data_IF_317316606811
#
_entry.id   IF_317316606811
#
_cell.length_a   1.000
_cell.length_b   1.000
_cell.length_c   1.000
_cell.angle_alpha   90.00
_cell.angle_beta   90.00
_cell.angle_gamma   90.00
#
_symmetry.space_group_name_H-M   'P 1'
#
loop_
_entity.id
_entity.type
_entity.pdbx_description
1 polymer ?
#
# COMPACT_ATOMS: atom_id res chain seq x y z
N UNK A 1 -3.01 -22.35 13.05
CA UNK A 1 -3.32 -21.05 14.05
C UNK A 1 -2.88 -21.14 15.53
N UNK A 2 -2.07 -22.09 15.84
CA UNK A 2 -1.91 -21.81 17.41
C UNK A 2 -0.51 -20.63 17.63
N UNK A 3 -0.18 -20.33 16.82
CA UNK A 3 0.99 -18.78 17.14
C UNK A 3 0.14 -17.82 17.73
N UNK A 4 -1.41 -17.73 17.10
CA UNK A 4 -2.02 -16.47 17.69
C UNK A 4 -2.60 -16.21 18.72
N UNK A 5 -2.22 -15.57 19.89
CA UNK A 5 -3.32 -15.35 21.16
C UNK A 5 -4.57 -14.66 20.87
N UNK A 6 -4.87 -13.45 19.98
CA UNK A 6 -5.39 -12.80 20.08
C UNK A 6 -5.70 -11.98 19.00
N UNK A 7 -7.00 -11.65 17.93
CA UNK A 7 -7.11 -10.18 17.12
C UNK A 7 -7.80 -9.44 17.71
N UNK A 8 -7.03 -8.16 17.52
CA UNK A 8 -7.93 -7.56 17.75
C UNK A 8 -8.01 -6.25 16.71
N UNK A 9 -9.23 -5.93 16.70
CA UNK A 9 -9.80 -4.89 15.36
C UNK A 9 -10.06 -3.32 15.85
N UNK A 10 -8.89 -2.66 15.47
CA UNK A 10 -8.91 -0.99 16.22
C UNK A 10 -9.35 -0.10 15.02
N UNK A 11 -10.74 0.36 15.18
CA UNK A 11 -11.82 1.03 14.46
C UNK A 11 -11.10 2.49 14.44
N UNK A 12 -10.43 2.92 15.74
CA UNK A 12 -9.66 4.26 15.63
C UNK A 12 -8.58 4.31 16.22
N UNK A 13 -7.48 4.10 15.70
CA UNK A 13 -6.18 4.08 15.72
C UNK A 13 -5.47 5.48 16.21
N UNK A 14 -4.76 5.20 17.48
CA UNK A 14 -4.01 6.49 17.97
C UNK A 14 -2.92 6.57 17.34
N UNK A 15 -2.08 7.60 17.43
CA UNK A 15 -0.95 8.38 16.90
C UNK A 15 -0.15 6.80 17.28
N UNK A 16 -0.09 5.70 17.63
CA UNK A 16 0.79 4.98 17.82
C UNK A 16 0.96 3.49 17.01
N UNK A 17 -0.21 3.98 15.74
CA UNK A 17 -0.40 3.02 14.45
C UNK A 17 0.04 4.24 13.54
N UNK A 18 0.74 4.05 12.35
CA UNK A 18 0.90 4.70 11.19
C UNK A 18 -0.05 3.70 10.14
N UNK A 19 -1.57 4.59 10.42
CA UNK A 19 -2.50 4.50 9.69
C UNK A 19 -3.12 5.32 8.87
N UNK A 20 -2.38 5.42 7.55
CA UNK A 20 -3.01 5.77 6.24
C UNK A 20 -4.53 5.04 5.83
N UNK A 21 -5.15 5.43 6.16
CA UNK A 21 -6.91 5.06 5.60
C UNK A 21 -7.68 4.78 6.50
N UNK A 22 -9.09 5.00 6.13
CA UNK A 22 -10.40 4.84 7.04
C UNK A 22 -10.74 3.26 7.43
N UNK A 23 -10.63 2.11 7.32
CA UNK A 23 -10.82 1.09 7.05
C UNK A 23 -10.41 0.23 8.70
N UNK A 24 -9.64 0.65 9.82
CA UNK A 24 -9.09 0.33 11.07
C UNK A 24 -8.28 -0.45 10.48
N UNK A 25 -7.48 -1.15 11.81
CA UNK A 25 -6.29 -1.73 11.77
C UNK A 25 -6.44 -3.01 12.56
N UNK A 26 -6.14 -4.09 11.79
CA UNK A 26 -6.26 -5.49 12.33
C UNK A 26 -4.59 -6.10 13.10
N UNK A 27 -4.90 -5.49 14.51
CA UNK A 27 -3.68 -6.10 15.10
C UNK A 27 -3.94 -7.63 16.07
N UNK A 28 -2.83 -8.51 14.83
CA UNK A 28 -2.69 -9.67 15.25
C UNK A 28 -1.71 -9.84 16.37
N UNK A 29 -2.43 -10.33 17.66
CA UNK A 29 -0.64 -10.48 18.87
C UNK A 29 -1.00 -11.89 19.01
N UNK A 30 0.33 -12.27 18.35
CA UNK A 30 1.33 -13.43 19.00
C UNK A 30 0.95 -14.10 20.68
N UNK A 31 1.10 -15.23 20.89
CA UNK A 31 1.21 -15.90 22.14
C UNK A 31 2.52 -15.71 22.67
N UNK A 32 2.83 -15.06 23.35
CA UNK A 32 3.95 -14.89 24.10
C UNK A 32 4.72 -15.90 24.73
N UNK A 33 5.79 -16.23 24.30
CA UNK A 33 6.75 -17.01 24.69
C UNK A 33 7.25 -18.50 24.79
N UNK A 34 6.58 -19.24 23.37
CA UNK A 34 7.01 -20.37 23.10
C UNK A 34 7.49 -20.73 21.64
N UNK A 35 7.53 -19.97 21.16
CA UNK A 35 8.52 -20.16 19.70
C UNK A 35 10.00 -19.34 20.02
N UNK A 36 11.10 -20.09 20.46
CA UNK A 36 12.24 -19.58 19.73
C UNK A 36 12.23 -20.16 18.65
N UNK A 37 13.38 -19.78 17.81
CA UNK A 37 13.66 -20.06 16.92
C UNK A 37 13.14 -19.15 15.37
N UNK A 38 13.30 -20.08 14.43
CA UNK A 38 13.50 -19.70 12.95
C UNK A 38 11.68 -19.59 12.73
N UNK A 39 10.84 -18.45 12.12
CA UNK A 39 9.86 -18.73 11.36
C UNK A 39 9.75 -17.81 10.33
N UNK A 40 8.78 -17.76 9.78
CA UNK A 40 8.45 -17.44 7.78
C UNK A 40 7.43 -17.77 7.21
N UNK A 41 6.68 -17.04 6.23
CA UNK A 41 6.44 -17.25 5.20
C UNK A 41 6.17 -16.64 4.05
N UNK A 42 6.36 -16.83 2.87
CA UNK A 42 5.52 -16.61 1.61
C UNK A 42 4.52 -17.02 0.85
N UNK A 43 3.95 -15.30 0.39
CA UNK A 43 2.54 -15.43 0.16
C UNK A 43 2.87 -14.54 -1.52
N UNK A 44 2.33 -16.11 -2.45
CA UNK A 44 2.23 -15.24 -3.40
C UNK A 44 1.07 -14.88 -4.54
N UNK A 45 0.81 -13.71 -5.05
CA UNK A 45 -0.17 -13.56 -5.50
C UNK A 45 -0.17 -13.03 -7.37
N UNK A 46 -1.06 -13.80 -7.71
CA UNK A 46 -1.35 -13.78 -9.41
C UNK A 46 -2.45 -13.08 -9.70
N UNK A 47 -2.83 -12.66 -10.69
CA UNK A 47 -3.87 -12.02 -10.82
C UNK A 47 -4.34 -11.72 -12.38
N UNK A 48 -5.40 -11.60 -13.20
CA UNK A 48 -5.38 -10.68 -14.33
C UNK A 48 -6.39 -9.99 -14.13
N UNK A 49 -6.21 -8.52 -14.77
CA UNK A 49 -5.25 -8.22 -15.93
C UNK A 49 -3.85 -8.19 -14.73
N UNK A 50 -2.92 -8.17 -16.04
CA UNK A 50 -1.65 -8.98 -14.95
C UNK A 50 -1.21 -8.20 -13.71
N UNK A 51 -1.27 -9.08 -12.78
CA UNK A 51 -0.99 -8.94 -11.42
C UNK A 51 0.19 -10.07 -11.15
N UNK A 52 1.27 -9.13 -10.15
CA UNK A 52 2.19 -10.49 -9.40
C UNK A 52 2.55 -9.59 -8.25
N UNK A 53 2.45 -10.85 -7.16
CA UNK A 53 3.10 -10.55 -6.01
C UNK A 53 3.79 -11.52 -5.40
N UNK A 54 5.11 -11.30 -4.84
CA UNK A 54 5.63 -12.15 -3.92
C UNK A 54 5.91 -10.96 -2.52
N UNK A 55 5.42 -12.08 -1.66
CA UNK A 55 5.88 -11.17 0.23
C UNK A 55 6.22 -11.97 0.78
N UNK A 56 7.58 -12.03 1.71
CA UNK A 56 8.17 -13.28 2.34
C UNK A 56 8.04 -12.32 3.91
N UNK A 57 8.00 -12.91 4.67
CA UNK A 57 7.94 -12.64 6.33
C UNK A 57 9.13 -13.90 6.77
N UNK A 58 10.11 -12.81 7.58
CA UNK A 58 10.89 -13.91 8.08
C UNK A 58 11.30 -13.37 9.61
N UNK A 59 10.71 -14.39 10.11
CA UNK A 59 11.38 -13.93 11.66
C UNK A 59 12.20 -15.18 12.45
N UNK A 60 13.41 -14.73 13.60
CA UNK A 60 14.19 -15.42 14.09
C UNK A 60 14.36 -14.80 15.52
N UNK A 61 13.70 -15.65 16.55
CA UNK A 61 13.43 -15.01 17.66
C UNK A 61 14.47 -15.81 18.77
N UNK A 62 15.49 -15.12 19.14
CA UNK A 62 16.10 -15.74 20.32
C UNK A 62 16.35 -15.58 21.73
N UNK A 63 16.56 -16.11 22.94
CA UNK A 63 16.43 -15.37 23.88
C UNK A 63 16.22 -13.78 24.30
N UNK A 64 17.88 -13.18 23.83
CA UNK A 64 17.92 -12.09 23.97
C UNK A 64 17.61 -11.19 22.55
N UNK A 65 17.98 -11.79 21.67
CA UNK A 65 17.80 -11.08 20.50
C UNK A 65 16.52 -12.14 19.46
N UNK A 66 15.72 -10.63 18.60
CA UNK A 66 14.50 -10.94 18.40
C UNK A 66 14.88 -10.32 16.63
N UNK A 67 15.28 -10.77 15.67
CA UNK A 67 15.40 -10.44 14.21
C UNK A 67 14.38 -10.76 13.29
N UNK A 68 13.98 -9.84 12.55
CA UNK A 68 12.59 -9.63 11.42
C UNK A 68 12.83 -9.57 10.33
N UNK A 69 11.86 -10.07 9.17
CA UNK A 69 12.18 -8.59 8.06
C UNK A 69 11.24 -9.18 7.32
N UNK A 70 10.56 -8.35 6.45
CA UNK A 70 9.66 -8.63 5.48
C UNK A 70 10.10 -7.63 4.21
N UNK A 71 9.66 -8.83 2.95
CA UNK A 71 10.32 -8.19 1.93
C UNK A 71 9.08 -8.17 0.67
N UNK A 72 9.04 -7.59 0.04
CA UNK A 72 7.69 -7.50 -0.60
C UNK A 72 8.09 -6.61 -2.16
N UNK A 73 7.77 -7.64 -3.38
CA UNK A 73 7.31 -6.76 -5.12
C UNK A 73 6.16 -7.20 -5.01
N UNK A 74 5.62 -6.43 -5.77
CA UNK A 74 4.40 -6.02 -6.48
C UNK A 74 4.45 -5.57 -8.34
N UNK A 75 3.97 -6.06 -9.14
CA UNK A 75 3.83 -5.43 -10.19
C UNK A 75 2.16 -5.75 -10.61
N UNK A 76 1.44 -4.47 -11.44
CA UNK A 76 0.60 -4.42 -12.15
C UNK A 76 0.41 -3.52 -12.93
N UNK A 77 -0.51 -3.95 -14.01
CA UNK A 77 -1.18 -3.77 -14.89
C UNK A 77 -2.49 -3.14 -14.76
N UNK A 78 -2.71 -1.91 -14.72
CA UNK A 78 -4.57 -1.74 -14.82
C UNK A 78 -4.66 -0.68 -15.94
N UNK A 79 -4.75 -2.20 -17.05
CA UNK A 79 -5.85 -1.33 -18.18
C UNK A 79 -7.12 -0.72 -17.93
N UNK A 80 -7.63 -0.19 -18.91
CA UNK A 80 -8.99 0.74 -18.94
C UNK A 80 -9.30 0.93 -20.02
N UNK A 81 -10.58 1.82 -19.96
CA UNK A 81 -11.08 2.46 -21.23
C UNK A 81 -12.11 3.60 -20.41
N UNK A 82 -12.92 5.04 -20.77
CA UNK A 82 -13.83 5.48 -20.61
C UNK A 82 -14.36 6.17 -21.79
N UNK A 83 -15.15 6.02 -21.50
CA UNK A 83 -16.19 7.18 -22.49
C UNK A 83 -16.92 8.09 -22.29
N UNK A 84 -16.86 9.17 -22.88
CA UNK A 84 -17.63 10.22 -21.79
C UNK A 84 -18.20 10.95 -23.55
N UNK A 85 -19.65 11.86 -23.63
CA UNK A 85 -20.46 11.94 -24.52
C UNK A 85 -20.79 13.47 -23.44
N UNK A 86 -20.09 14.49 -23.70
CA UNK A 86 -20.73 15.71 -23.39
C UNK A 86 -21.48 16.74 -24.01
N UNK A 87 -22.69 17.48 -23.76
CA UNK A 87 -23.39 18.21 -24.68
C UNK A 87 -23.80 19.14 -24.21
N UNK A 88 -23.44 20.41 -24.97
CA UNK A 88 -23.60 21.38 -24.42
C UNK A 88 -24.79 22.18 -24.94
N UNK A 89 -25.82 23.24 -24.16
CA UNK A 89 -27.08 23.81 -24.46
C UNK A 89 -27.09 24.87 -24.08
N UNK A 90 -27.48 25.68 -24.75
CA UNK A 90 -27.64 27.41 -24.98
C UNK A 90 -28.92 27.84 -25.11
N UNK A 91 -29.83 28.31 -24.22
CA UNK A 91 -30.95 28.61 -23.83
C UNK A 91 -32.11 27.42 -24.22
N UNK A 92 -31.87 26.30 -23.81
CA UNK A 92 -32.55 24.96 -24.29
C UNK A 92 -32.40 24.17 -25.01
N UNK A 93 -31.59 24.84 -26.01
CA UNK A 93 -31.47 24.29 -27.51
C UNK A 93 -29.75 23.55 -27.08
N UNK A 94 -29.40 22.46 -28.40
CA UNK A 94 -28.02 22.02 -28.19
C UNK A 94 -27.47 22.93 -29.53
N UNK A 95 -26.00 23.27 -28.48
CA UNK A 95 -25.32 24.48 -29.68
C UNK A 95 -24.15 23.49 -29.89
N UNK A 96 -23.34 22.65 -29.43
CA UNK A 96 -21.91 21.67 -29.29
C UNK A 96 -22.09 20.39 -28.75
N UNK A 97 -21.17 19.57 -28.89
CA UNK A 97 -20.97 18.38 -27.78
C UNK A 97 -19.65 18.03 -28.60
N UNK A 98 -19.17 16.97 -27.64
CA UNK A 98 -17.91 16.22 -27.91
C UNK A 98 -17.89 15.02 -26.74
N UNK A 99 -17.40 14.15 -28.13
CA UNK A 99 -16.95 12.56 -27.42
C UNK A 99 -15.61 12.47 -26.88
N UNK A 100 -15.39 10.86 -26.08
CA UNK A 100 -13.85 10.96 -26.36
C UNK A 100 -14.13 9.91 -25.54
N UNK A 101 -12.97 9.04 -26.53
CA UNK A 101 -13.30 7.40 -26.52
C UNK A 101 -11.66 7.81 -26.04
N UNK A 102 -10.96 7.15 -24.39
CA UNK A 102 -10.23 6.87 -23.77
C UNK A 102 -9.59 5.31 -23.41
N UNK A 103 -8.40 5.09 -24.17
CA UNK A 103 -7.64 3.69 -23.47
C UNK A 103 -6.59 4.57 -22.59
N UNK A 104 -6.60 3.56 -21.72
CA UNK A 104 -5.10 3.68 -20.49
C UNK A 104 -4.78 2.16 -20.04
N UNK A 105 -3.37 2.27 -19.80
CA UNK A 105 -2.94 1.34 -19.04
C UNK A 105 -2.18 2.48 -17.63
N UNK A 106 -2.59 1.44 -16.83
CA UNK A 106 -1.54 1.83 -15.96
C UNK A 106 -0.68 0.87 -14.88
N UNK A 107 0.56 0.90 -15.11
CA UNK A 107 1.88 -0.26 -14.66
C UNK A 107 2.42 0.56 -13.70
N UNK A 108 2.51 0.01 -12.81
CA UNK A 108 3.42 -0.44 -11.38
C UNK A 108 3.73 -1.23 -10.95
N UNK A 109 5.15 -0.40 -10.61
CA UNK A 109 6.89 -1.83 -10.09
C UNK A 109 6.32 -1.16 -8.28
N UNK A 110 6.36 -2.08 -7.30
CA UNK A 110 6.55 -1.80 -6.33
C UNK A 110 7.24 -2.82 -5.50
N UNK A 111 8.58 -2.19 -4.35
CA UNK A 111 9.68 -2.99 -3.45
C UNK A 111 9.38 -2.23 -2.33
N UNK A 112 9.01 -2.96 -1.62
CA UNK A 112 9.15 -2.89 -0.07
C UNK A 112 10.00 -3.99 0.72
N UNK A 113 11.21 -3.10 1.67
CA UNK A 113 11.31 -4.04 2.42
C UNK A 113 11.77 -3.49 3.86
N UNK A 114 11.62 -4.25 4.88
CA UNK A 114 11.93 -3.59 6.26
C UNK A 114 12.72 -4.81 6.86
N UNK A 115 13.57 -4.27 7.97
CA UNK A 115 14.31 -5.20 8.34
C UNK A 115 14.54 -4.37 10.19
N UNK A 116 13.96 -5.46 11.09
CA UNK A 116 14.03 -5.12 12.45
C UNK A 116 14.67 -5.69 13.58
N UNK A 117 15.30 -5.30 14.69
CA UNK A 117 16.11 -6.01 15.47
C UNK A 117 15.65 -5.50 16.87
N UNK A 118 14.95 -6.38 17.92
CA UNK A 118 14.43 -6.00 19.04
C UNK A 118 15.62 -6.47 19.84
N UNK A 119 16.03 -6.26 20.84
CA UNK A 119 16.92 -6.79 22.13
C UNK A 119 15.86 -6.56 23.06
N UNK A 120 16.12 -7.57 24.01
CA UNK A 120 15.50 -7.43 25.38
C UNK A 120 16.84 -7.48 26.18
N UNK A 121 16.18 -6.05 27.03
CA UNK A 121 17.46 -5.61 27.95
C UNK A 121 17.05 -7.00 29.31
N UNK A 122 16.02 -7.09 29.70
CA UNK A 122 15.48 -8.17 30.75
C UNK A 122 13.73 -8.41 30.14
N UNK A 123 13.34 -9.88 31.14
CA UNK A 123 12.02 -9.71 30.82
C UNK A 123 10.87 -9.12 30.72
N UNK A 124 11.10 -7.52 31.24
CA UNK A 124 10.19 -6.51 30.77
C UNK A 124 10.80 -5.91 29.78
N UNK A 125 11.93 -5.30 29.19
CA UNK A 125 12.12 -4.43 29.10
C UNK A 125 12.66 -4.74 27.51
N UNK A 126 12.30 -4.14 26.41
CA UNK A 126 13.39 -4.70 25.16
C UNK A 126 13.71 -2.93 24.73
N UNK A 127 14.50 -2.44 23.24
CA UNK A 127 14.78 -1.95 22.62
C UNK A 127 14.81 -2.24 21.35
N UNK A 128 13.94 -1.78 20.57
CA UNK A 128 13.40 -2.42 18.99
C UNK A 128 14.01 -1.67 17.82
N UNK A 129 14.53 -1.88 17.12
CA UNK A 129 15.35 -0.65 15.82
C UNK A 129 14.73 -1.27 14.57
N UNK A 130 14.38 -0.47 14.03
CA UNK A 130 13.63 -1.34 12.66
C UNK A 130 13.77 -0.35 11.46
N UNK A 131 14.41 -0.38 10.39
CA UNK A 131 14.35 0.13 8.92
C UNK A 131 13.70 0.06 7.89
N UNK A 132 12.75 0.50 7.41
CA UNK A 132 11.99 0.38 5.69
C UNK A 132 12.79 1.13 4.92
N UNK A 133 12.48 0.36 3.78
CA UNK A 133 12.39 1.45 2.52
C UNK A 133 11.27 0.48 1.31
N UNK A 134 10.86 1.60 0.73
CA UNK A 134 10.00 1.60 -0.26
C UNK A 134 10.39 2.56 -1.60
N UNK A 135 10.27 1.95 -2.95
CA UNK A 135 10.18 2.16 -3.86
C UNK A 135 9.08 1.78 -4.90
N UNK A 136 8.52 3.07 -5.64
CA UNK A 136 7.30 3.00 -6.42
C UNK A 136 7.46 3.36 -7.68
N UNK A 137 7.86 2.39 -8.64
CA UNK A 137 7.52 3.28 -10.20
C UNK A 137 6.20 3.19 -10.62
N UNK A 138 6.06 3.98 -11.11
CA UNK A 138 4.02 3.81 -12.08
C UNK A 138 4.84 4.91 -13.75
N UNK A 139 4.47 3.81 -14.58
CA UNK A 139 3.81 4.36 -15.75
C UNK A 139 2.60 4.06 -15.94
N UNK A 140 1.61 5.09 -16.61
CA UNK A 140 0.21 5.83 -16.99
C UNK A 140 0.28 6.52 -18.63
N UNK A 141 -0.14 5.52 -19.53
CA UNK A 141 0.04 5.50 -21.08
C UNK A 141 -1.41 5.78 -21.16
N UNK A 142 -1.71 6.90 -22.14
CA UNK A 142 -3.34 6.95 -22.33
C UNK A 142 -3.30 7.25 -23.57
N UNK A 143 -4.50 7.44 -24.49
CA UNK A 143 -5.08 7.64 -25.96
C UNK A 143 -5.99 8.39 -26.02
N UNK A 144 -6.03 9.30 -25.85
CA UNK A 144 -8.20 9.95 -26.19
C UNK A 144 -8.08 11.04 -27.15
N UNK A 145 -8.83 9.74 -27.89
CA UNK A 145 -10.04 10.53 -29.35
C UNK A 145 -10.47 11.03 -29.26
N UNK A 146 -10.49 12.11 -29.45
CA UNK A 146 -12.01 13.06 -28.60
C UNK A 146 -12.36 13.55 -30.50
N UNK A 147 -13.80 13.27 -30.57
CA UNK A 147 -14.74 14.01 -31.53
C UNK A 147 -15.62 15.07 -31.27
N UNK A 148 -15.24 16.80 -31.68
CA UNK A 148 -16.26 17.64 -31.18
C UNK A 148 -17.28 17.79 -32.55
N UNK A 149 -18.29 18.48 -32.31
CA UNK A 149 -19.26 18.64 -33.77
C UNK A 149 -20.24 19.71 -32.86
N UNK A 150 -20.99 20.15 -33.72
CA UNK A 150 -21.60 21.60 -33.89
C UNK A 150 -23.37 20.81 -33.53
N UNK A 151 -24.36 22.42 -33.23
CA UNK A 151 -25.38 22.30 -33.29
C UNK A 151 -26.69 21.46 -34.11
N UNK A 152 -25.64 20.99 -35.13
CA UNK A 152 -26.24 20.26 -36.48
C UNK A 152 -25.67 18.66 -36.30
N UNK A 153 -25.04 18.71 -35.44
CA UNK A 153 -24.19 17.16 -35.33
C UNK A 153 -23.21 16.86 -36.36
N UNK A 154 -22.98 17.80 -37.00
CA UNK A 154 -21.62 17.75 -37.93
C UNK A 154 -20.05 17.74 -37.31
N UNK A 155 -18.98 16.64 -37.66
CA UNK A 155 -18.24 16.56 -37.19
C UNK A 155 -16.95 18.11 -37.53
N UNK A 156 -17.04 19.04 -36.09
CA UNK A 156 -16.17 20.50 -36.37
C UNK A 156 -14.70 20.41 -37.04
N UNK A 157 -14.02 18.68 -35.58
CA UNK A 157 -12.71 18.78 -35.00
C UNK A 157 -12.72 17.05 -34.53
N UNK A 158 -11.96 16.61 -35.08
CA UNK A 158 -11.18 15.17 -34.54
C UNK A 158 -9.27 14.99 -34.16
N UNK A 159 -9.44 14.90 -32.83
CA UNK A 159 -7.82 15.04 -32.13
C UNK A 159 -7.98 13.89 -31.42
N UNK A 160 -6.38 13.70 -31.61
CA UNK A 160 -6.04 12.27 -31.03
C UNK A 160 -5.19 12.99 -29.58
N UNK A 161 -4.94 12.96 -28.55
CA UNK A 161 -4.24 13.15 -27.42
C UNK A 161 -3.94 11.79 -26.94
N UNK A 162 -1.96 11.89 -27.36
CA UNK A 162 -1.53 10.40 -26.28
C UNK A 162 -0.87 11.17 -25.10
N UNK A 163 -0.58 10.26 -24.21
CA UNK A 163 -0.18 11.32 -22.61
C UNK A 163 0.78 10.08 -22.15
N UNK A 164 1.84 10.09 -21.96
CA UNK A 164 3.60 9.46 -21.19
C UNK A 164 3.38 10.10 -20.04
N UNK A 165 2.91 9.28 -18.81
CA UNK A 165 3.55 9.59 -17.38
C UNK A 165 3.90 9.03 -16.98
N UNK A 166 4.96 9.06 -15.81
CA UNK A 166 5.89 8.43 -15.21
C UNK A 166 6.35 8.63 -13.98
N UNK A 167 5.86 8.10 -12.82
CA UNK A 167 6.01 8.92 -11.57
C UNK A 167 6.93 8.02 -10.68
N UNK A 168 7.72 8.27 -9.83
CA UNK A 168 8.28 7.05 -9.05
C UNK A 168 8.70 8.14 -7.28
N UNK A 169 8.06 7.14 -6.77
CA UNK A 169 7.98 7.36 -4.97
C UNK A 169 9.02 6.13 -4.38
N UNK A 170 9.58 7.06 -3.75
CA UNK A 170 10.88 6.86 -2.79
C UNK A 170 10.65 7.09 -0.95
N UNK A 171 10.27 5.94 -0.17
CA UNK A 171 10.12 6.20 1.05
C UNK A 171 11.73 5.60 1.94
N UNK A 172 12.20 6.28 2.55
CA UNK A 172 13.16 5.60 3.68
C UNK A 172 12.49 5.54 5.10
N UNK A 173 12.51 4.72 5.68
CA UNK A 173 12.26 4.95 7.03
C UNK A 173 13.27 4.23 8.29
N UNK A 174 13.33 5.12 9.51
CA UNK A 174 14.44 4.13 10.67
C UNK A 174 13.35 4.81 11.88
N UNK A 175 13.42 3.80 12.76
CA UNK A 175 12.22 3.91 14.08
C UNK A 175 13.33 3.10 14.77
N UNK A 176 13.22 3.93 16.25
CA UNK A 176 14.10 3.70 17.26
C UNK A 176 12.99 3.37 18.26
N UNK A 177 12.27 2.26 19.11
CA UNK A 177 11.42 1.83 20.53
C UNK A 177 12.43 1.71 21.64
N UNK A 178 11.64 1.96 23.12
CA UNK A 178 11.83 1.48 24.11
C UNK A 178 10.53 1.09 24.45
N UNK A 179 10.46 -0.09 24.70
CA UNK A 179 8.89 -0.98 25.31
C UNK A 179 9.32 -1.51 27.00
N UNK A 180 8.63 -0.92 27.97
CA UNK A 180 8.76 -1.31 29.72
C UNK A 180 7.61 -1.94 29.56
N UNK A 181 7.59 -3.09 30.28
CA UNK A 181 6.38 -3.43 30.86
C UNK A 181 6.21 -2.85 32.40
N UNK A 182 5.60 -2.63 32.69
CA UNK A 182 5.50 -1.47 34.35
C UNK A 182 4.82 -2.22 35.27
N UNK A 183 4.10 -3.19 34.85
CA UNK A 183 2.94 -3.62 35.96
C UNK A 183 2.50 -5.21 35.13
N UNK A 184 1.80 -6.48 36.18
CA UNK A 184 1.62 -7.52 35.86
C UNK A 184 0.04 -7.67 35.49
N UNK A 185 -0.71 -6.15 35.13
CA UNK A 185 -2.20 -5.65 34.72
C UNK A 185 -1.85 -5.34 33.25
N UNK A 186 -0.61 -5.37 32.63
CA UNK A 186 -0.80 -4.72 31.00
C UNK A 186 0.00 -3.57 30.55
N UNK A 187 -0.09 -2.50 31.92
CA UNK A 187 0.12 -1.07 31.50
C UNK A 187 1.45 -1.52 30.97
N UNK A 188 1.93 -1.03 29.53
CA UNK A 188 2.85 -0.37 28.86
C UNK A 188 3.61 0.71 28.77
N UNK A 189 4.68 1.13 28.87
CA UNK A 189 4.90 2.64 28.76
C UNK A 189 5.89 2.28 27.41
N UNK A 190 5.78 2.81 26.58
CA UNK A 190 6.51 2.98 24.95
C UNK A 190 7.47 4.44 24.58
N UNK A 191 8.14 4.52 24.38
CA UNK A 191 8.74 5.70 24.22
C UNK A 191 9.08 5.54 22.37
N UNK A 192 9.06 6.08 21.41
CA UNK A 192 9.66 6.30 20.36
C UNK A 192 10.42 7.68 19.94
N UNK A 193 11.37 7.51 19.58
CA UNK A 193 12.87 8.43 19.48
C UNK A 193 12.65 8.28 17.58
#
# INVERSE_FOLDING_TARGET
ADAIEKVEVITSPSARYDAEGTAGILNIILRKGKALGFNGSVNTTLGYPEQYQIATSLNNRGEKVNLFSNIGYTYRNGPGFSYTDQRIYENGVFDNGRIEDRDFERIRNSFNGSLGLEYFLNKKSSITGTFFYRNTDGDNLSDNAITEFDSASITTNTSLRIQNESDADETLQYSLNYTNNLDKNGQKMSKRL
#
